data_IF_210364484575
#
_entry.id   IF_210364484575
#
_cell.length_a   1.000
_cell.length_b   1.000
_cell.length_c   1.000
_cell.angle_alpha   90.00
_cell.angle_beta   90.00
_cell.angle_gamma   90.00
#
_symmetry.space_group_name_H-M   'P 1'
#
loop_
_entity.id
_entity.type
_entity.pdbx_description
1 polymer ?
#
# COMPACT_ATOMS: atom_id res chain seq x y z
N UNK A 1 4.53 -10.28 -9.53
CA UNK A 1 4.72 -10.82 -8.14
C UNK A 1 6.59 -10.49 -8.27
N UNK A 2 6.80 -11.84 -9.28
CA UNK A 2 8.10 -12.45 -9.72
C UNK A 2 9.23 -10.92 -9.77
N UNK A 3 8.44 -10.58 -11.14
CA UNK A 3 9.22 -9.10 -11.55
C UNK A 3 9.46 -7.81 -10.47
N UNK A 4 8.40 -7.66 -9.61
CA UNK A 4 8.67 -6.63 -8.65
C UNK A 4 9.85 -6.94 -7.50
N UNK A 5 9.70 -8.68 -7.20
CA UNK A 5 11.03 -8.87 -6.33
C UNK A 5 12.25 -9.01 -7.37
N UNK A 6 12.21 -9.10 -8.66
CA UNK A 6 13.62 -9.17 -9.55
C UNK A 6 14.18 -7.36 -9.43
N UNK A 7 13.00 -6.96 -9.33
CA UNK A 7 13.32 -5.39 -9.57
C UNK A 7 13.90 -4.83 -8.36
N UNK A 8 13.62 -5.31 -7.15
CA UNK A 8 13.75 -4.69 -5.85
C UNK A 8 15.03 -5.59 -5.07
N UNK A 9 15.25 -6.87 -5.55
CA UNK A 9 16.10 -7.78 -4.65
C UNK A 9 16.88 -8.75 -5.97
N UNK A 10 17.17 -8.42 -6.84
CA UNK A 10 17.94 -8.74 -8.19
C UNK A 10 18.21 -10.37 -7.83
N UNK A 11 19.16 -10.47 -7.73
CA UNK A 11 19.69 -12.15 -7.43
C UNK A 11 19.00 -12.63 -6.19
N UNK A 12 18.70 -11.57 -5.52
CA UNK A 12 18.10 -12.00 -3.81
C UNK A 12 16.52 -12.50 -4.23
N UNK A 13 16.28 -12.56 -5.33
CA UNK A 13 14.55 -12.60 -5.74
C UNK A 13 14.27 -14.17 -5.44
N UNK A 14 14.80 -15.04 -5.29
CA UNK A 14 14.79 -16.19 -5.03
C UNK A 14 15.65 -17.06 -6.26
N UNK A 15 16.07 -18.55 -5.65
CA UNK A 15 16.79 -19.64 -6.91
C UNK A 15 15.78 -20.50 -7.88
N UNK A 16 14.63 -20.03 -6.91
CA UNK A 16 13.69 -20.77 -8.01
C UNK A 16 12.20 -20.46 -7.63
N UNK A 17 11.60 -19.88 -9.03
CA UNK A 17 11.01 -18.92 -9.09
C UNK A 17 9.47 -19.57 -9.88
N UNK A 18 8.49 -19.93 -9.50
CA UNK A 18 7.39 -20.26 -10.05
C UNK A 18 6.38 -19.27 -10.78
N UNK A 19 5.89 -18.63 -11.72
CA UNK A 19 4.63 -18.02 -11.89
C UNK A 19 3.54 -18.80 -11.93
N UNK A 20 2.39 -18.48 -10.68
CA UNK A 20 1.14 -18.71 -10.82
C UNK A 20 0.02 -17.93 -11.36
N UNK A 21 -0.34 -17.78 -12.42
CA UNK A 21 -1.54 -16.74 -12.45
C UNK A 21 -3.07 -16.82 -11.57
N UNK A 22 -3.25 -15.24 -11.42
CA UNK A 22 -4.77 -15.78 -11.28
C UNK A 22 -5.86 -16.57 -11.87
N UNK A 23 -6.72 -16.77 -11.06
CA UNK A 23 -7.62 -18.52 -11.19
C UNK A 23 -6.41 -19.88 -12.21
N UNK A 24 -5.20 -19.96 -11.64
CA UNK A 24 -4.68 -21.11 -11.54
C UNK A 24 -4.35 -21.97 -10.59
N UNK A 25 -4.60 -23.25 -10.96
CA UNK A 25 -4.13 -24.14 -9.69
C UNK A 25 -2.63 -25.25 -9.62
N UNK A 26 -2.15 -24.85 -8.91
CA UNK A 26 -1.04 -25.89 -8.90
C UNK A 26 -0.63 -26.80 -7.91
N UNK A 27 -0.27 -28.00 -7.84
CA UNK A 27 -0.42 -29.00 -6.52
C UNK A 27 0.87 -29.43 -6.48
N UNK A 28 0.77 -28.76 -5.09
CA UNK A 28 2.55 -28.51 -4.23
C UNK A 28 2.21 -29.75 -2.61
N UNK A 29 2.81 -31.01 -3.11
CA UNK A 29 2.96 -31.65 -2.08
C UNK A 29 1.29 -32.75 -1.85
N UNK A 30 0.26 -32.75 -2.55
CA UNK A 30 -1.17 -32.78 -2.59
C UNK A 30 -1.86 -31.67 -1.77
N UNK A 31 -1.36 -30.69 -1.91
CA UNK A 31 -2.02 -29.11 -1.38
C UNK A 31 -2.12 -28.45 -2.92
N UNK A 32 -3.52 -27.98 -3.24
CA UNK A 32 -4.16 -27.06 -4.09
C UNK A 32 -3.49 -26.18 -4.01
N UNK A 33 -3.25 -24.96 -4.73
CA UNK A 33 -1.96 -23.50 -4.13
C UNK A 33 -2.77 -23.29 -5.50
N UNK A 34 -3.57 -21.58 -5.21
CA UNK A 34 -4.09 -20.79 -5.81
C UNK A 34 -3.82 -19.74 -5.75
N UNK A 35 -4.32 -18.62 -6.69
CA UNK A 35 -3.56 -17.34 -6.30
C UNK A 35 -4.87 -16.09 -6.69
N UNK A 36 -4.82 -15.09 -5.51
CA UNK A 36 -6.54 -14.35 -5.88
C UNK A 36 -5.87 -12.88 -5.81
N UNK A 37 -6.74 -12.22 -6.42
CA UNK A 37 -5.89 -10.81 -5.81
C UNK A 37 -6.31 -9.95 -4.68
N UNK A 38 -5.24 -9.46 -3.98
CA UNK A 38 -5.14 -8.71 -2.82
C UNK A 38 -5.63 -7.40 -2.75
N UNK A 39 -5.90 -6.49 -4.00
CA UNK A 39 -5.74 -5.39 -4.16
C UNK A 39 -4.75 -4.34 -3.35
N UNK A 40 -3.74 -4.70 -2.79
CA UNK A 40 -2.74 -4.37 -2.01
C UNK A 40 -1.66 -3.11 -3.17
N UNK A 41 -0.94 -4.00 -4.08
CA UNK A 41 -0.39 -3.13 -5.15
C UNK A 41 -0.29 -4.12 -6.29
N UNK A 42 0.95 -3.91 -7.29
CA UNK A 42 0.28 -4.89 -8.17
C UNK A 42 1.05 -6.04 -8.01
N UNK A 43 0.60 -6.76 -8.83
CA UNK A 43 0.36 -8.54 -8.46
C UNK A 43 0.46 -8.67 -7.08
N UNK A 44 0.29 -7.98 -5.97
CA UNK A 44 -0.11 -8.15 -5.03
C UNK A 44 -1.24 -9.78 -5.07
N UNK A 45 -0.96 -11.11 -4.06
CA UNK A 45 -2.16 -11.69 -3.83
C UNK A 45 -2.26 -12.94 -2.95
N UNK A 46 -3.49 -12.84 -2.80
CA UNK A 46 -3.96 -14.34 -1.68
C UNK A 46 -3.49 -15.33 -2.16
N UNK A 47 -2.71 -16.33 -1.33
CA UNK A 47 -2.85 -17.65 -1.30
C UNK A 47 -3.58 -18.47 -0.86
N UNK A 48 -4.39 -19.31 -1.81
CA UNK A 48 -5.50 -20.21 -1.89
C UNK A 48 -4.59 -21.81 -1.28
N UNK A 49 -5.15 -22.21 -0.34
CA UNK A 49 -4.62 -23.22 0.10
C UNK A 49 -6.31 -24.26 -0.34
N UNK A 50 -5.78 -25.17 -0.75
CA UNK A 50 -7.15 -26.54 -0.65
C UNK A 50 -6.33 -28.02 -0.43
N UNK A 51 -6.85 -28.32 0.89
CA UNK A 51 -6.66 -29.57 1.18
C UNK A 51 -7.70 -30.58 2.08
N UNK A 52 -7.97 -31.82 1.09
CA UNK A 52 -8.94 -32.50 1.30
C UNK A 52 -10.24 -32.21 1.57
N UNK A 53 -10.72 -31.43 0.96
CA UNK A 53 -12.20 -30.48 1.15
C UNK A 53 -11.72 -29.15 1.82
N UNK A 54 -10.89 -29.16 3.00
CA UNK A 54 -10.63 -27.70 3.35
C UNK A 54 -9.83 -26.79 2.74
N UNK A 55 -10.79 -25.35 2.77
CA UNK A 55 -10.03 -24.07 2.51
C UNK A 55 -9.80 -23.00 3.30
N UNK A 56 -8.33 -22.99 3.31
CA UNK A 56 -7.37 -22.27 3.82
C UNK A 56 -6.86 -20.70 2.89
N UNK A 57 -7.28 -19.58 3.18
CA UNK A 57 -7.12 -18.24 2.65
C UNK A 57 -6.12 -17.26 3.49
N UNK A 58 -4.95 -17.38 2.88
CA UNK A 58 -3.34 -16.15 3.63
C UNK A 58 -4.00 -14.78 2.67
N UNK A 59 -4.61 -13.46 3.44
CA UNK A 59 -4.36 -12.55 2.43
C UNK A 59 -3.20 -11.46 2.23
N UNK A 60 -2.32 -11.77 2.79
CA UNK A 60 -1.35 -11.03 2.87
C UNK A 60 -1.06 -9.38 3.27
N UNK A 61 -0.53 -8.71 2.38
CA UNK A 61 -1.25 -7.18 2.72
C UNK A 61 -2.35 -6.93 1.85
N UNK A 62 -3.48 -5.99 1.91
CA UNK A 62 -4.55 -6.04 1.37
C UNK A 62 -5.44 -5.37 1.51
N UNK A 63 -6.11 -4.55 0.31
CA UNK A 63 -6.92 -3.35 0.93
C UNK A 63 -8.32 -3.15 -0.77
N UNK A 64 -9.46 -3.10 -0.02
CA UNK A 64 -10.50 -2.76 -0.87
C UNK A 64 -10.88 -1.66 -1.26
N UNK A 65 -10.68 -0.57 -1.13
CA UNK A 65 -10.83 0.64 -1.89
C UNK A 65 -10.07 -0.07 -3.49
N UNK A 66 -11.06 0.69 -4.08
CA UNK A 66 -10.35 0.71 -5.77
C UNK A 66 -9.33 1.51 -5.86
N UNK A 67 -8.50 1.08 -7.06
CA UNK A 67 -7.27 1.74 -6.90
C UNK A 67 -6.53 1.35 -8.43
N UNK A 68 -6.87 1.95 -9.46
CA UNK A 68 -6.44 1.70 -10.86
C UNK A 68 -4.38 1.23 -11.22
N UNK A 69 -3.90 1.11 -10.19
CA UNK A 69 -2.49 0.76 -10.41
C UNK A 69 -2.19 -0.81 -9.60
N UNK A 70 -3.49 -1.83 -9.44
CA UNK A 70 -3.55 -2.89 -9.50
C UNK A 70 -5.16 -3.80 -9.33
N UNK A 71 -4.98 -5.19 -9.60
CA UNK A 71 -6.50 -6.02 -9.50
C UNK A 71 -7.10 -5.69 -8.36
N UNK A 72 -8.23 -4.93 -8.07
CA UNK A 72 -9.28 -4.87 -6.95
C UNK A 72 -9.03 -6.60 -5.70
N UNK A 73 -9.69 -5.88 -4.64
CA UNK A 73 -9.48 -7.26 -3.81
C UNK A 73 -10.54 -7.92 -4.25
N UNK A 74 -10.30 -9.73 -4.46
CA UNK A 74 -11.23 -10.69 -4.39
C UNK A 74 -11.75 -11.07 -2.83
N UNK A 75 -12.86 -11.33 -2.69
CA UNK A 75 -13.29 -12.05 -1.70
C UNK A 75 -13.56 -13.84 -2.40
N UNK A 76 -12.58 -14.29 -1.51
CA UNK A 76 -12.65 -15.89 -1.35
C UNK A 76 -13.27 -16.55 -0.07
N UNK A 77 -14.43 -17.21 -0.49
CA UNK A 77 -15.09 -18.09 0.77
C UNK A 77 -13.47 -19.31 1.14
N UNK A 78 -13.53 -19.13 2.59
CA UNK A 78 -12.96 -20.03 2.93
C UNK A 78 -13.43 -20.85 3.97
N UNK A 79 -12.70 -22.07 4.54
CA UNK A 79 -13.35 -22.32 6.02
C UNK A 79 -12.12 -21.95 7.11
N UNK A 80 -10.66 -21.45 6.58
CA UNK A 80 -9.52 -20.55 7.47
C UNK A 80 -9.14 -19.68 6.37
N UNK A 81 -9.83 -18.39 7.12
CA UNK A 81 -8.71 -17.16 6.86
C UNK A 81 -7.48 -16.53 7.84
N UNK A 82 -6.59 -16.26 7.03
CA UNK A 82 -5.42 -15.89 7.60
C UNK A 82 -5.66 -14.35 7.40
N UNK A 83 -5.40 -13.17 8.18
CA UNK A 83 -5.32 -11.87 7.81
C UNK A 83 -4.39 -10.66 8.54
N UNK A 84 -3.69 -9.98 7.80
CA UNK A 84 -3.47 -8.94 8.27
C UNK A 84 -4.14 -7.64 9.69
N UNK A 85 -3.30 -7.05 10.49
CA UNK A 85 -4.11 -6.54 11.68
C UNK A 85 -2.89 -4.99 11.51
N UNK A 86 -2.43 -4.81 9.88
CA UNK A 86 -1.40 -3.56 10.12
C UNK A 86 -2.70 -1.63 11.18
N UNK A 87 -3.99 -2.18 10.60
CA UNK A 87 -4.70 -1.15 11.31
C UNK A 87 -6.26 -1.42 11.83
N UNK A 88 -5.77 -2.68 12.92
CA UNK A 88 -6.05 -3.57 13.45
C UNK A 88 -7.00 -2.50 14.59
N UNK A 89 -7.08 -1.84 14.86
CA UNK A 89 -7.74 -1.07 16.17
C UNK A 89 -9.09 0.22 15.48
N UNK A 90 -10.37 0.18 16.15
CA UNK A 90 -11.33 0.94 15.85
C UNK A 90 -11.06 2.45 15.42
N UNK A 91 -9.75 3.52 15.92
CA UNK A 91 -9.36 4.65 15.53
C UNK A 91 -9.17 4.45 13.88
N UNK A 92 -8.45 3.61 13.66
CA UNK A 92 -7.90 3.44 11.80
C UNK A 92 -9.16 3.47 11.20
N UNK A 93 -9.88 4.61 11.01
CA UNK A 93 -10.47 4.36 9.49
C UNK A 93 -10.47 5.65 8.77
N UNK A 94 -9.81 5.18 7.31
CA UNK A 94 -9.62 5.83 6.11
C UNK A 94 -10.25 6.68 5.77
N UNK A 95 -9.33 8.05 5.07
CA UNK A 95 -10.38 9.09 4.36
C UNK A 95 -10.91 8.30 2.63
N UNK A 96 -11.37 8.95 1.96
CA UNK A 96 -11.62 8.78 0.73
C UNK A 96 -10.33 9.23 0.10
N UNK A 97 -9.78 8.38 -0.39
CA UNK A 97 -8.04 8.64 -0.95
C UNK A 97 -8.38 9.67 -2.22
N UNK A 98 -9.12 9.62 -3.14
CA UNK A 98 -9.52 10.78 -3.68
C UNK A 98 -9.72 12.02 -3.34
N UNK A 99 -10.80 12.16 -2.48
CA UNK A 99 -11.34 13.39 -1.46
C UNK A 99 -9.79 13.51 -1.15
N UNK A 100 -8.84 12.91 -0.41
CA UNK A 100 -7.07 13.47 0.21
C UNK A 100 -6.16 14.09 -1.24
N UNK A 101 -6.22 13.35 -1.86
CA UNK A 101 -5.79 13.86 -3.42
C UNK A 101 -6.08 14.87 -3.56
N UNK A 102 -7.41 15.40 -3.98
CA UNK A 102 -8.03 16.67 -4.33
C UNK A 102 -7.30 17.79 -3.30
N UNK A 103 -7.21 17.74 -2.13
CA UNK A 103 -6.79 18.34 -1.19
C UNK A 103 -5.50 19.05 -1.28
N UNK A 104 -4.72 17.73 -1.80
CA UNK A 104 -3.29 18.02 -2.20
C UNK A 104 -3.22 18.45 -3.39
N UNK A 105 -4.00 18.60 -4.43
CA UNK A 105 -4.26 19.15 -5.70
C UNK A 105 -4.35 21.35 -5.40
N UNK A 106 -5.65 20.86 -4.63
CA UNK A 106 -6.33 22.33 -4.14
C UNK A 106 -4.66 22.96 -3.24
N UNK A 107 -3.48 22.34 -2.78
CA UNK A 107 -2.69 22.77 -1.94
C UNK A 107 -1.59 23.37 -3.23
N UNK A 108 -1.73 22.74 -3.60
CA UNK A 108 -0.66 23.05 -4.69
C UNK A 108 -1.14 24.46 -5.76
N UNK A 109 -2.66 24.38 -5.74
CA UNK A 109 -2.58 25.48 -6.63
C UNK A 109 -2.58 26.88 -5.49
N UNK A 110 -3.00 26.79 -4.23
CA UNK A 110 -2.90 28.04 -3.00
C UNK A 110 -1.53 28.45 -2.53
N UNK A 111 -0.47 27.65 -3.52
CA UNK A 111 0.76 27.87 -2.65
C UNK A 111 1.82 27.99 -3.49
N UNK A 112 1.15 28.23 -5.38
CA UNK A 112 2.57 28.06 -5.82
C UNK A 112 4.06 28.31 -6.31
N UNK A 113 3.81 28.92 -5.10
CA UNK A 113 5.49 29.42 -4.53
C UNK A 113 6.16 28.25 -4.07
N UNK A 114 5.53 27.57 -3.49
CA UNK A 114 5.87 26.57 -2.77
C UNK A 114 6.41 25.02 -3.60
N UNK A 115 7.47 24.30 -3.40
CA UNK A 115 7.18 23.09 -3.93
C UNK A 115 6.47 21.81 -2.59
N UNK A 116 5.30 21.23 -3.52
CA UNK A 116 5.22 19.82 -2.37
C UNK A 116 5.74 18.67 -2.20
N UNK A 117 6.31 18.74 -1.21
CA UNK A 117 7.87 17.36 -1.27
C UNK A 117 6.40 16.42 -1.04
N UNK A 118 5.98 15.50 -1.73
CA UNK A 118 5.24 14.29 -1.15
C UNK A 118 6.16 12.88 -0.40
N UNK A 119 6.09 12.70 0.65
CA UNK A 119 6.72 11.83 1.13
C UNK A 119 5.72 10.28 0.47
N UNK A 120 6.57 9.00 0.45
CA UNK A 120 6.01 8.02 -0.43
C UNK A 120 6.64 6.88 -0.27
N UNK A 121 5.83 5.90 0.04
CA UNK A 121 6.59 4.01 0.14
C UNK A 121 6.81 4.29 -1.83
N UNK A 122 7.95 3.51 -2.00
CA UNK A 122 8.39 3.63 -3.64
C UNK A 122 7.43 2.43 -4.54
N UNK A 123 6.86 1.14 -3.39
CA UNK A 123 6.21 0.09 -4.02
C UNK A 123 4.96 0.54 -3.64
N UNK A 124 3.70 0.59 -4.27
CA UNK A 124 2.36 0.53 -4.34
C UNK A 124 2.37 2.26 -3.91
N UNK A 125 2.46 2.72 -3.07
CA UNK A 125 2.00 4.45 -2.71
C UNK A 125 2.45 5.21 -3.23
N UNK A 126 3.54 5.34 -3.57
CA UNK A 126 3.99 6.21 -5.27
C UNK A 126 3.51 6.33 -6.07
N UNK A 127 2.72 5.04 -6.68
CA UNK A 127 2.15 4.87 -8.32
C UNK A 127 0.60 4.98 -7.78
N UNK A 128 0.12 4.47 -6.39
CA UNK A 128 -1.43 4.60 -5.88
C UNK A 128 -1.45 6.89 -6.18
N UNK A 129 -0.45 7.20 -5.51
CA UNK A 129 -1.15 8.23 -5.36
C UNK A 129 -0.81 9.18 -6.45
N UNK A 130 0.44 8.77 -7.54
CA UNK A 130 0.13 9.64 -8.94
C UNK A 130 -0.89 9.51 -9.43
N UNK A 131 -1.05 8.13 -9.38
CA UNK A 131 -2.59 7.78 -10.55
C UNK A 131 -4.28 8.44 -9.34
N UNK A 132 -3.63 8.97 -8.47
CA UNK A 132 -4.81 9.14 -7.55
C UNK A 132 -4.57 11.35 -7.71
N UNK A 133 -3.27 11.57 -7.81
CA UNK A 133 -3.69 13.76 -8.17
C UNK A 133 -4.11 13.89 -9.65
N UNK A 134 -3.42 12.62 -10.59
CA UNK A 134 -4.24 12.30 -11.72
C UNK A 134 -5.38 12.45 -12.06
N UNK A 135 -6.17 11.70 -11.23
CA UNK A 135 -7.46 11.76 -11.69
C UNK A 135 -8.34 12.96 -10.78
N UNK A 136 -7.57 13.66 -9.97
CA UNK A 136 -7.95 14.78 -9.51
C UNK A 136 -7.96 15.78 -10.08
N UNK A 137 -7.21 15.68 -11.62
CA UNK A 137 -6.96 17.15 -12.72
C UNK A 137 -5.57 17.46 -12.24
N UNK A 138 -4.65 17.30 -11.56
CA UNK A 138 -3.02 17.51 -11.81
C UNK A 138 -2.73 16.72 -13.34
N UNK A 139 -2.53 17.57 -14.55
CA UNK A 139 -1.70 17.22 -15.60
C UNK A 139 0.06 17.95 -15.83
N UNK A 140 0.38 18.40 -14.84
CA UNK A 140 1.75 18.56 -15.22
C UNK A 140 2.61 17.77 -14.75
N UNK A 141 3.94 17.82 -15.18
CA UNK A 141 4.68 17.04 -14.42
C UNK A 141 5.48 16.46 -13.33
N UNK A 142 4.86 15.46 -12.79
CA UNK A 142 5.18 14.80 -11.66
C UNK A 142 6.84 14.28 -11.47
N UNK A 143 7.88 15.10 -10.39
CA UNK A 143 9.14 15.39 -10.19
C UNK A 143 9.40 13.87 -9.14
N UNK A 144 10.72 13.14 -9.39
CA UNK A 144 10.60 12.00 -8.52
C UNK A 144 11.89 11.73 -8.37
N UNK A 145 11.98 11.55 -6.86
CA UNK A 145 13.32 10.75 -6.20
C UNK A 145 13.78 9.84 -7.08
N UNK A 146 15.10 9.50 -7.66
CA UNK A 146 15.91 8.48 -8.20
C UNK A 146 15.23 7.19 -7.65
N UNK A 147 15.22 6.79 -6.59
CA UNK A 147 14.94 5.95 -5.39
C UNK A 147 13.29 5.72 -5.96
N UNK A 148 12.42 6.30 -6.67
CA UNK A 148 11.27 5.61 -7.00
C UNK A 148 10.98 5.30 -8.13
N UNK A 149 12.23 5.63 -9.37
CA UNK A 149 11.86 6.04 -10.34
C UNK A 149 11.52 4.00 -10.80
N UNK A 150 12.16 3.39 -10.73
CA UNK A 150 12.77 2.27 -11.15
C UNK A 150 11.14 1.54 -10.82
N UNK A 151 10.33 1.64 -9.79
CA UNK A 151 9.37 0.79 -9.73
C UNK A 151 7.86 1.43 -10.54
N UNK A 152 7.99 2.95 -10.61
CA UNK A 152 7.63 3.26 -11.38
C UNK A 152 7.16 3.61 -13.08
N UNK A 153 8.75 2.82 -13.62
CA UNK A 153 9.27 2.58 -15.01
C UNK A 153 8.59 1.29 -15.25
N UNK A 154 8.82 0.47 -13.70
CA UNK A 154 7.58 -1.04 -14.26
C UNK A 154 6.65 -1.29 -14.56
N UNK A 155 5.66 -0.14 -13.69
CA UNK A 155 4.57 -0.07 -13.18
C UNK A 155 3.98 0.12 -14.71
N UNK A 156 4.69 1.37 -15.43
CA UNK A 156 4.14 1.59 -16.93
C UNK A 156 4.55 0.78 -17.75
N UNK A 157 5.29 -0.27 -17.81
CA UNK A 157 5.54 -1.37 -18.32
C UNK A 157 4.54 -2.32 -18.80
N UNK A 158 3.94 -2.61 -17.95
CA UNK A 158 2.61 -3.21 -17.30
C UNK A 158 1.45 -2.33 -17.32
N UNK A 159 1.49 -1.52 -18.22
CA UNK A 159 0.07 -0.57 -18.56
C UNK A 159 -0.44 0.43 -17.65
N UNK A 160 0.11 0.64 -16.75
CA UNK A 160 -0.08 2.05 -16.06
C UNK A 160 -0.21 3.22 -16.35
N UNK A 161 -1.02 3.88 -15.99
CA UNK A 161 -0.60 5.25 -17.19
C UNK A 161 -0.52 5.98 -15.82
N UNK A 162 0.80 6.49 -15.66
CA UNK A 162 1.68 7.39 -14.50
C UNK A 162 1.34 8.96 -15.32
N UNK A 163 1.44 8.86 -16.48
CA UNK A 163 2.11 10.25 -17.21
C UNK A 163 3.15 10.54 -17.32
N UNK A 164 3.12 11.96 -17.20
CA UNK A 164 4.58 12.97 -17.75
C UNK A 164 5.46 12.42 -15.92
N UNK A 165 6.34 11.62 -15.77
CA UNK A 165 7.84 11.84 -14.56
C UNK A 165 8.62 12.09 -15.08
N UNK A 166 8.90 13.01 -14.18
CA UNK A 166 10.64 13.90 -14.37
C UNK A 166 11.66 13.23 -13.26
N UNK A 167 12.86 13.02 -13.48
CA UNK A 167 13.54 13.23 -12.43
C UNK A 167 13.79 14.23 -11.78
N UNK A 168 14.38 14.36 -10.29
CA UNK A 168 14.48 15.60 -9.45
C UNK A 168 15.97 16.06 -10.05
N UNK A 169 16.85 14.65 -10.60
CA UNK A 169 18.61 15.26 -10.90
C UNK A 169 18.65 15.99 -11.68
N UNK A 170 18.07 15.81 -12.49
CA UNK A 170 18.18 16.57 -14.09
C UNK A 170 17.25 17.98 -13.90
N UNK A 171 16.83 18.72 -12.95
CA UNK A 171 16.36 20.19 -12.92
C UNK A 171 16.72 20.96 -11.79
N UNK A 172 16.84 22.19 -12.03
CA UNK A 172 17.53 23.41 -11.60
C UNK A 172 16.65 23.00 -10.38
N UNK A 173 17.24 24.18 -8.92
CA UNK A 173 16.08 24.03 -7.72
C UNK A 173 14.56 24.89 -8.20
N UNK A 174 14.87 26.06 -9.24
CA UNK A 174 13.82 26.88 -9.75
C UNK A 174 12.56 26.49 -10.31
N UNK A 175 13.39 25.44 -11.61
CA UNK A 175 11.85 24.95 -11.95
C UNK A 175 11.12 23.78 -11.02
N UNK A 176 11.54 23.48 -9.91
CA UNK A 176 10.76 22.50 -8.94
C UNK A 176 9.83 23.89 -8.13
N UNK A 177 9.78 24.53 -8.30
CA UNK A 177 8.60 25.99 -7.58
C UNK A 177 7.49 25.44 -7.80
N UNK A 178 6.56 25.29 -7.22
CA UNK A 178 4.80 25.16 -7.67
C UNK A 178 4.95 23.74 -7.84
N UNK A 179 5.67 22.88 -7.73
CA UNK A 179 5.77 21.35 -8.59
C UNK A 179 5.44 20.59 -7.38
N UNK A 180 4.72 19.52 -8.15
CA UNK A 180 4.61 18.40 -7.20
C UNK A 180 5.71 17.19 -7.15
N UNK A 181 6.90 17.34 -5.81
CA UNK A 181 8.23 16.15 -5.94
C UNK A 181 7.78 14.91 -4.94
N UNK A 182 7.94 13.78 -5.77
CA UNK A 182 7.54 12.62 -4.72
C UNK A 182 8.95 12.31 -4.19
N UNK A 183 9.34 11.78 -2.96
CA UNK A 183 10.21 11.07 -2.22
C UNK A 183 9.80 9.63 -1.14
N UNK A 184 11.16 9.58 -1.04
CA UNK A 184 11.12 8.36 -0.03
C UNK A 184 10.84 8.84 1.53
N UNK A 185 10.30 8.32 2.75
CA UNK A 185 9.97 8.87 3.58
C UNK A 185 11.31 9.49 4.33
N UNK A 186 12.11 8.82 3.83
CA UNK A 186 13.62 9.02 4.18
C UNK A 186 13.98 10.38 3.97
N UNK A 187 14.01 10.63 2.49
CA UNK A 187 14.44 12.07 1.83
C UNK A 187 14.02 13.11 2.07
N UNK A 188 12.88 12.87 3.13
CA UNK A 188 11.80 14.35 3.58
C UNK A 188 12.88 15.41 4.62
N UNK A 189 13.59 14.63 5.52
CA UNK A 189 14.85 15.49 6.32
C UNK A 189 15.68 15.22 5.88
N UNK A 190 16.18 15.19 4.46
CA UNK A 190 17.91 14.37 4.27
C UNK A 190 18.30 15.67 3.69
N UNK A 191 19.60 15.96 3.72
CA UNK A 191 20.53 17.08 2.41
C UNK A 191 20.00 17.28 1.32
N UNK A 192 19.34 16.13 1.09
CA UNK A 192 18.40 15.94 -1.00
C UNK A 192 17.17 17.20 -0.65
N UNK A 193 16.53 17.23 0.72
CA UNK A 193 15.41 17.81 -0.03
C UNK A 193 15.68 19.75 0.13
N UNK A 194 16.79 19.44 1.11
CA UNK A 194 17.60 21.15 1.40
C UNK A 194 17.35 21.84 -0.50
N UNK A 195 17.47 20.79 -1.21
CA UNK A 195 17.42 21.82 -2.60
C UNK A 195 16.36 22.68 -3.39
N UNK A 196 15.20 22.28 -2.39
CA UNK A 196 13.78 22.57 -2.52
C UNK A 196 13.66 23.82 -1.82
N UNK A 197 13.45 25.09 -2.83
CA UNK A 197 13.49 25.91 -2.03
C UNK A 197 12.14 26.50 -1.53
N UNK A 198 11.56 26.06 0.42
CA UNK A 198 10.41 26.25 1.11
C UNK A 198 9.62 25.25 0.70
N UNK A 199 10.01 23.83 1.02
CA UNK A 199 9.19 22.56 0.71
C UNK A 199 8.03 22.29 1.73
N UNK A 200 7.08 22.71 0.85
CA UNK A 200 5.62 22.00 1.82
C UNK A 200 5.89 20.50 1.80
N UNK A 201 5.69 20.36 3.45
CA UNK A 201 6.05 18.35 3.28
C UNK A 201 4.78 18.37 3.50
N UNK A 202 4.86 17.14 3.00
CA UNK A 202 3.52 16.39 3.35
C UNK A 202 3.58 14.96 3.13
N UNK A 203 3.14 14.08 3.91
CA UNK A 203 3.46 12.57 3.87
C UNK A 203 1.90 11.99 3.77
N UNK A 204 2.44 10.78 2.81
CA UNK A 204 0.94 9.95 2.38
C UNK A 204 0.88 8.65 3.29
N UNK A 205 -0.07 8.16 4.33
CA UNK A 205 -0.04 6.98 5.48
C UNK A 205 -1.11 7.01 5.89
N UNK A 206 -1.74 5.56 5.63
CA UNK A 206 -3.23 5.61 7.13
C UNK A 206 -2.44 6.17 8.32
N UNK A 207 -1.95 5.73 8.96
CA UNK A 207 -1.08 6.65 10.06
C UNK A 207 -1.38 7.76 10.53
N UNK A 208 -0.93 9.01 9.35
CA UNK A 208 -1.79 10.14 9.49
C UNK A 208 -2.97 10.56 10.03
N UNK A 209 -3.79 10.11 10.11
CA UNK A 209 -4.95 10.18 11.18
C UNK A 209 -4.47 10.64 12.82
N UNK A 210 -3.20 10.12 13.04
CA UNK A 210 -2.91 10.09 14.70
C UNK A 210 -2.16 11.36 14.49
N UNK A 211 -2.86 12.63 15.33
CA UNK A 211 -2.13 13.77 15.11
C UNK A 211 -0.51 13.59 15.66
N UNK A 212 -0.36 12.99 16.52
CA UNK A 212 0.56 12.88 17.39
C UNK A 212 2.06 12.34 16.34
N UNK A 213 1.57 11.30 15.30
CA UNK A 213 2.12 10.59 14.52
C UNK A 213 2.56 11.83 13.13
N UNK A 214 1.46 12.48 12.81
CA UNK A 214 1.84 13.62 11.55
C UNK A 214 2.84 14.12 12.47
N UNK A 215 2.28 14.79 13.37
CA UNK A 215 3.88 15.56 13.79
C UNK A 215 4.93 15.31 14.17
N UNK A 216 5.05 14.59 14.57
CA UNK A 216 6.61 13.50 15.07
C UNK A 216 7.06 12.91 13.08
N UNK A 217 6.68 12.90 12.58
CA UNK A 217 6.98 12.69 11.12
C UNK A 217 7.34 14.26 10.04
N UNK A 218 6.81 15.26 10.88
CA UNK A 218 7.44 16.42 10.47
C UNK A 218 6.22 17.08 9.22
N UNK A 219 5.32 16.41 9.23
CA UNK A 219 4.21 16.79 7.98
C UNK A 219 3.60 17.88 8.15
N UNK A 220 3.83 18.98 7.79
CA UNK A 220 2.97 20.52 7.42
C UNK A 220 1.72 19.93 7.03
N UNK A 221 1.21 19.06 6.30
CA UNK A 221 0.32 18.47 4.98
C UNK A 221 0.67 16.92 5.22
N UNK A 222 -0.26 16.63 6.29
CA UNK A 222 -0.75 15.15 6.82
C UNK A 222 -1.27 14.42 5.35
N UNK A 223 -1.42 13.84 4.86
CA UNK A 223 -2.27 12.93 3.58
C UNK A 223 -2.49 11.66 4.12
N UNK A 224 -3.83 11.25 4.80
CA UNK A 224 -4.64 9.80 5.23
C UNK A 224 -5.11 8.83 3.52
N UNK A 225 -3.94 8.55 3.43
CA UNK A 225 -3.78 7.34 2.37
C UNK A 225 -3.14 6.39 2.41
N UNK A 226 -3.82 5.02 3.19
CA UNK A 226 -2.83 3.65 3.07
C UNK A 226 -3.58 2.67 1.81
N UNK A 227 -2.51 1.91 2.14
CA UNK A 227 -2.35 0.57 0.97
C UNK A 227 -2.74 -0.26 1.83
N UNK A 228 -3.19 -0.37 2.89
CA UNK A 228 -3.64 -1.56 3.58
C UNK A 228 -5.22 -1.24 3.90
N UNK A 229 -6.33 -2.77 4.54
CA UNK A 229 -7.32 -1.96 4.79
C UNK A 229 -7.69 -1.66 6.73
N UNK A 230 -8.47 -0.67 5.93
CA UNK A 230 -8.77 0.05 7.91
C UNK A 230 -9.15 -1.12 8.55
N UNK A 231 -10.08 -0.20 9.46
CA UNK A 231 -10.26 -1.37 10.66
C UNK A 231 -12.24 -1.74 9.71
N UNK A 232 -12.92 -0.70 9.48
CA UNK A 232 -14.31 -1.12 8.60
C UNK A 232 -13.91 -2.17 7.27
N UNK A 233 -13.20 -2.12 6.92
CA UNK A 233 -12.57 -2.76 5.75
C UNK A 233 -12.29 -3.89 6.16
N UNK A 234 -11.17 -4.41 7.12
CA UNK A 234 -11.12 -5.72 7.75
C UNK A 234 -12.46 -6.62 8.78
N UNK A 235 -12.89 -5.66 9.24
CA UNK A 235 -14.47 -6.52 9.90
C UNK A 235 -15.29 -6.58 8.32
N UNK A 236 -15.49 -5.89 7.18
CA UNK A 236 -16.16 -6.22 6.22
C UNK A 236 -15.73 -7.36 5.71
N UNK A 237 -14.29 -7.67 5.63
CA UNK A 237 -13.87 -9.09 4.89
C UNK A 237 -14.02 -10.00 5.65
N UNK A 238 -13.75 -10.13 7.26
CA UNK A 238 -14.08 -11.15 7.72
C UNK A 238 -15.39 -11.69 7.46
N UNK A 239 -16.30 -10.48 7.53
CA UNK A 239 -17.90 -11.32 6.78
C UNK A 239 -18.53 -11.48 5.63
N UNK A 240 -17.67 -11.00 5.07
CA UNK A 240 -17.40 -11.54 3.49
C UNK A 240 -17.27 -13.04 3.03
N UNK A 241 -15.71 -13.33 3.91
CA UNK A 241 -15.26 -14.91 3.42
C UNK A 241 -16.10 -16.13 3.95
N UNK A 242 -16.68 -15.30 5.00
CA UNK A 242 -17.82 -16.43 5.58
C UNK A 242 -16.87 -18.00 6.16
N UNK A 243 -15.95 -17.46 6.27
CA UNK A 243 -14.61 -18.60 7.23
C UNK A 243 -15.23 -18.96 9.03
N UNK A 244 -14.95 -20.02 8.82
CA UNK A 244 -15.00 -20.79 10.39
C UNK A 244 -14.21 -20.51 11.26
N UNK A 245 -12.99 -20.37 10.82
CA UNK A 245 -12.04 -20.25 11.74
C UNK A 245 -10.91 -18.58 11.27
N UNK A 246 -10.89 -17.75 11.80
CA UNK A 246 -10.08 -16.08 11.53
C UNK A 246 -8.89 -16.15 12.11
N UNK A 247 -7.63 -16.47 11.79
CA UNK A 247 -6.48 -16.20 12.33
C UNK A 247 -5.74 -14.84 11.57
N UNK A 248 -5.45 -13.82 13.04
CA UNK A 248 -4.97 -13.01 12.48
C UNK A 248 -3.21 -12.97 12.73
N UNK A 249 -2.73 -11.98 12.06
CA UNK A 249 -0.98 -12.05 12.05
C UNK A 249 -0.63 -10.11 12.13
N UNK A 250 0.53 -9.90 11.73
CA UNK A 250 1.10 -8.38 11.43
C UNK A 250 0.26 -7.25 12.15
N UNK A 251 0.84 -6.99 13.11
CA UNK A 251 0.06 -5.73 13.94
C UNK A 251 -0.33 -6.10 15.51
N UNK A 252 -1.00 -5.07 15.91
CA UNK A 252 -1.41 -5.31 17.19
C UNK A 252 -2.78 -5.94 16.92
N UNK A 253 -2.76 -7.61 17.25
CA UNK A 253 -4.07 -8.25 17.50
C UNK A 253 -5.08 -8.47 17.95
N UNK A 254 -5.07 -7.50 19.89
CA UNK A 254 -6.17 -7.71 20.46
C UNK A 254 -7.41 -7.37 20.37
N UNK A 255 -7.50 -6.13 19.88
CA UNK A 255 -8.92 -5.47 19.45
C UNK A 255 -9.35 -5.85 18.27
N UNK A 256 -8.62 -6.51 17.41
CA UNK A 256 -9.42 -7.23 15.98
C UNK A 256 -9.65 -8.50 16.90
N UNK A 257 -9.15 -9.38 17.63
CA UNK A 257 -9.23 -10.66 18.42
C UNK A 257 -10.79 -10.76 19.34
N UNK A 258 -10.91 -9.47 20.05
CA UNK A 258 -11.97 -9.41 20.42
C UNK A 258 -12.87 -8.73 19.86
N UNK A 259 -13.00 -7.96 18.52
CA UNK A 259 -13.64 -7.71 17.85
C UNK A 259 -15.08 -8.98 17.18
N UNK A 260 -13.29 -10.05 16.95
CA UNK A 260 -13.91 -11.24 16.51
C UNK A 260 -14.65 -12.49 17.01
N UNK A 261 -13.99 -12.25 18.01
CA UNK A 261 -15.48 -12.74 19.62
C UNK A 261 -16.51 -12.31 19.73
N UNK A 262 -16.98 -11.01 19.83
CA UNK A 262 -18.16 -10.97 19.77
C UNK A 262 -18.73 -10.14 18.54
N UNK A 263 -18.27 -10.94 17.32
CA UNK A 263 -18.96 -11.08 16.22
C UNK A 263 -19.75 -12.63 16.32
N UNK A 264 -19.21 -13.37 17.06
CA UNK A 264 -19.61 -14.93 17.54
C UNK A 264 -18.53 -15.93 16.71
N UNK A 265 -17.85 -15.52 16.19
CA UNK A 265 -16.72 -15.95 15.35
C UNK A 265 -15.47 -16.88 16.21
N UNK A 266 -14.65 -17.71 15.58
CA UNK A 266 -13.14 -17.60 15.95
C UNK A 266 -12.33 -17.50 15.90
N UNK A 267 -11.60 -16.59 16.13
CA UNK A 267 -10.42 -15.85 16.13
C UNK A 267 -9.55 -16.51 16.70
N UNK A 268 -8.02 -16.49 16.71
CA UNK A 268 -7.01 -16.62 17.26
C UNK A 268 -5.60 -15.55 16.73
N UNK A 269 -4.53 -15.37 17.47
CA UNK A 269 -3.56 -14.60 16.90
C UNK A 269 -2.61 -15.90 16.80
N UNK A 270 -2.08 -15.91 15.40
CA UNK A 270 -1.19 -16.35 14.38
C UNK A 270 0.53 -15.69 14.72
N UNK A 271 1.10 -16.80 16.08
CA UNK A 271 2.38 -16.26 16.46
C UNK A 271 3.04 -17.15 15.13
N UNK A 272 3.98 -16.26 14.20
CA UNK A 272 4.82 -16.47 13.58
C UNK A 272 6.55 -16.09 13.97
N UNK A 273 7.01 -17.52 14.71
CA UNK A 273 8.13 -17.59 15.66
C UNK A 273 9.09 -17.19 14.36
N UNK A 274 9.90 -15.54 14.50
CA UNK A 274 11.06 -15.72 13.82
C UNK A 274 10.95 -14.26 13.10
N UNK A 275 9.48 -14.01 12.64
CA UNK A 275 9.28 -12.35 12.43
C UNK A 275 8.70 -11.62 13.51
N UNK A 276 9.77 -11.07 14.13
CA UNK A 276 9.28 -9.77 14.68
C UNK A 276 8.62 -8.45 13.54
N UNK A 277 7.76 -8.01 14.23
CA UNK A 277 6.48 -6.81 13.80
C UNK A 277 8.00 -6.11 13.27
N UNK A 278 7.95 -5.52 12.31
CA UNK A 278 8.80 -4.23 11.68
C UNK A 278 8.12 -3.19 11.63
N UNK A 279 7.46 -2.73 12.76
CA UNK A 279 6.86 -1.55 13.00
C UNK A 279 7.40 -0.70 12.14
N UNK A 280 7.71 0.45 11.13
CA UNK A 280 7.68 0.97 10.75
C UNK A 280 6.39 2.41 10.53
#
# INVERSE_FOLDING_TARGET
>A
TLDIMQVRYGERAGENLQAVDYGETISINGVDVGMAPAGHILGAAQVILDWQGYRAVVSGDYKRAADPTCAGFEVVKCDLFITEATFGLPVFVHENAATEAARLVASLGAAPQRTHLLGVYGLGKCQRMISLVRAAGYDKPIFLHGALRGLCDYYTTQGVELGELRPVADEPPEALQGQLVLCPPSAIADRWSRRMSDPLTAFASGWMRVRARARQRGAEFPIIVSDHADWPELLQTIADVEAGEIWVTHGREDALLHQISSMGLKGRALALVGFEDEGE
#
